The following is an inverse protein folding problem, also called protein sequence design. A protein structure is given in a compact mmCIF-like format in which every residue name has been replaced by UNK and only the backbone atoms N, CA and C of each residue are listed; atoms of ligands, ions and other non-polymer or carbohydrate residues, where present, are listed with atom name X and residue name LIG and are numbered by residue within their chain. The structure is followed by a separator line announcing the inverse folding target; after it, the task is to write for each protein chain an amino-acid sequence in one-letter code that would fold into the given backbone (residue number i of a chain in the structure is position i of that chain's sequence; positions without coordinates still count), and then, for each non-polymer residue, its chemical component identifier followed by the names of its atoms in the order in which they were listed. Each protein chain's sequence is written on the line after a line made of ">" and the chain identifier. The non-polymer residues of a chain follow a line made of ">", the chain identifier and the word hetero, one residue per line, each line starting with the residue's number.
data_IF_798342600173
#
_entry.id   IF_798342600173
#
_cell.length_a   1.000
_cell.length_b   1.000
_cell.length_c   1.000
_cell.angle_alpha   90.00
_cell.angle_beta   90.00
_cell.angle_gamma   90.00
#
_symmetry.space_group_name_H-M   'P 1'
#
loop_
_entity.id
_entity.type
_entity.pdbx_description
1 polymer ?
#
# COMPACT_ATOMS: atom_id res chain seq x y z
N UNK A 1 15.65 28.40 21.44
CA UNK A 1 14.56 28.21 20.82
C UNK A 1 14.13 27.27 21.16
N UNK A 2 12.73 27.53 21.52
CA UNK A 2 12.15 25.70 22.57
C UNK A 2 11.83 24.99 21.68
N UNK A 3 11.85 23.51 21.81
CA UNK A 3 10.89 22.55 20.66
C UNK A 3 9.82 22.55 20.73
N UNK A 4 9.03 23.31 21.61
CA UNK A 4 7.51 23.43 21.43
C UNK A 4 7.32 24.65 19.94
N UNK A 5 8.18 26.26 19.81
CA UNK A 5 8.09 26.43 18.54
C UNK A 5 8.40 25.87 17.84
N UNK A 6 9.43 24.91 17.54
CA UNK A 6 9.44 23.95 16.37
C UNK A 6 8.65 22.80 15.76
N UNK A 7 7.76 22.50 16.47
CA UNK A 7 7.05 21.93 16.33
C UNK A 7 5.62 22.23 15.77
N UNK A 8 4.95 23.50 16.63
CA UNK A 8 4.20 24.20 15.82
C UNK A 8 4.30 24.73 14.61
N UNK A 9 5.66 25.04 14.36
CA UNK A 9 5.93 26.10 12.69
C UNK A 9 6.15 24.60 11.64
N UNK A 10 6.13 23.29 12.27
CA UNK A 10 6.50 22.51 11.62
C UNK A 10 5.28 21.97 11.34
N UNK A 11 4.06 21.83 12.57
CA UNK A 11 2.64 21.34 11.79
C UNK A 11 2.13 22.25 10.99
N UNK A 12 1.97 23.93 11.14
CA UNK A 12 1.40 24.11 10.01
C UNK A 12 2.12 24.86 8.62
N UNK A 13 3.81 24.17 8.46
CA UNK A 13 4.34 24.18 6.92
C UNK A 13 3.53 22.78 6.30
N UNK A 14 3.19 21.55 7.56
CA UNK A 14 2.50 20.36 7.16
C UNK A 14 1.31 20.49 6.37
N UNK A 15 0.14 21.39 7.13
CA UNK A 15 -0.85 21.26 6.73
C UNK A 15 -0.70 22.40 5.75
N UNK A 16 -0.16 23.97 5.70
CA UNK A 16 -0.11 24.36 4.31
C UNK A 16 0.04 23.70 2.71
N UNK A 17 1.32 22.63 2.95
CA UNK A 17 2.01 21.96 1.84
C UNK A 17 0.69 21.10 1.31
N UNK A 18 -0.05 20.03 2.64
CA UNK A 18 -1.54 19.83 2.03
C UNK A 18 -2.22 20.34 1.55
N UNK A 19 -2.79 21.39 2.52
CA UNK A 19 -3.69 22.35 1.44
C UNK A 19 -3.66 22.64 0.00
N UNK A 20 -2.12 22.77 -0.08
CA UNK A 20 -1.90 23.23 -1.35
C UNK A 20 -1.63 22.23 -2.46
N UNK A 21 -1.38 20.74 -1.96
CA UNK A 21 -1.43 19.59 -3.20
C UNK A 21 -3.15 19.29 -3.04
N UNK A 22 -3.88 19.26 -2.18
CA UNK A 22 -5.29 19.36 -1.89
C UNK A 22 -5.83 20.27 -3.23
N UNK A 23 -5.75 21.23 -3.00
CA UNK A 23 -5.61 22.35 -3.93
C UNK A 23 -5.39 22.31 -5.97
N UNK A 24 -4.35 21.38 -6.02
CA UNK A 24 -3.89 20.70 -7.25
C UNK A 24 -4.38 19.58 -7.63
N UNK A 25 -4.95 18.48 -7.03
CA UNK A 25 -4.97 17.23 -7.21
C UNK A 25 -6.60 17.46 -7.78
N UNK A 26 -6.18 16.61 -9.37
CA UNK A 26 -7.23 16.68 -9.91
C UNK A 26 -8.89 15.77 -9.63
N UNK A 27 -9.80 16.02 -9.18
CA UNK A 27 -11.27 15.98 -8.65
C UNK A 27 -11.14 14.25 -8.18
N UNK A 28 -11.33 13.79 -9.60
CA UNK A 28 -11.54 12.08 -9.62
C UNK A 28 -10.23 11.60 -8.22
N UNK A 29 -9.17 12.23 -8.28
CA UNK A 29 -8.02 11.65 -7.49
C UNK A 29 -8.59 12.04 -5.54
N UNK A 30 -9.17 13.47 -5.70
CA UNK A 30 -9.67 13.47 -4.50
C UNK A 30 -10.83 12.61 -3.85
N UNK A 31 -11.72 12.51 -4.52
CA UNK A 31 -13.32 11.78 -4.39
C UNK A 31 -12.56 10.38 -4.18
N UNK A 32 -11.63 9.76 -4.76
CA UNK A 32 -11.24 8.14 -4.51
C UNK A 32 -10.47 8.75 -2.98
N UNK A 33 -9.21 9.66 -2.65
CA UNK A 33 -8.61 9.39 -1.68
C UNK A 33 -9.31 9.80 -0.80
N UNK A 34 -10.51 10.58 -0.52
CA UNK A 34 -11.77 11.21 0.34
C UNK A 34 -12.34 9.74 0.82
N UNK A 35 -12.47 8.91 -0.41
CA UNK A 35 -13.62 7.82 0.23
C UNK A 35 -12.85 6.39 0.55
N UNK A 36 -11.48 6.04 0.08
CA UNK A 36 -10.76 5.54 0.71
C UNK A 36 -10.29 5.25 2.38
N UNK A 37 -10.05 6.97 2.56
CA UNK A 37 -9.93 7.34 4.28
C UNK A 37 -11.03 6.87 4.79
N UNK A 38 -12.67 7.38 4.24
CA UNK A 38 -13.29 7.10 4.83
C UNK A 38 -13.95 5.78 5.03
N UNK A 39 -13.80 5.10 3.98
CA UNK A 39 -14.01 3.40 3.76
C UNK A 39 -13.42 2.61 5.35
N UNK A 40 -13.59 1.78 5.40
CA UNK A 40 -13.44 0.29 6.71
C UNK A 40 -13.85 -1.22 6.48
N UNK A 41 -12.93 -1.81 5.76
CA UNK A 41 -13.30 -3.01 5.70
C UNK A 41 -14.06 -3.91 6.38
N UNK A 42 -13.68 -3.38 8.39
CA UNK A 42 -14.40 -4.49 9.48
C UNK A 42 -15.83 -4.10 9.43
N UNK A 43 -16.41 -5.44 9.48
CA UNK A 43 -18.37 -5.73 9.29
C UNK A 43 -18.83 -5.07 8.01
N UNK A 44 -17.99 -5.05 6.78
CA UNK A 44 -18.51 -5.22 5.23
C UNK A 44 -18.34 -6.54 5.31
N UNK A 45 -19.75 -7.21 4.34
CA UNK A 45 -20.07 -8.49 4.50
C UNK A 45 -18.98 -8.83 2.75
N UNK A 46 -18.90 -7.99 1.85
CA UNK A 46 -18.11 -7.53 0.87
C UNK A 46 -17.14 -6.71 0.21
N UNK A 47 -15.95 -6.67 1.02
CA UNK A 47 -14.97 -5.53 0.83
C UNK A 47 -14.87 -5.13 -0.61
N UNK A 48 -14.48 -6.33 -1.39
CA UNK A 48 -13.95 -6.09 -2.46
C UNK A 48 -15.14 -5.56 -3.41
N UNK A 49 -16.52 -6.21 -3.04
CA UNK A 49 -17.64 -5.27 -3.88
C UNK A 49 -17.34 -4.11 -3.70
N UNK A 50 -17.49 -3.43 -2.40
CA UNK A 50 -17.54 -2.35 -1.69
C UNK A 50 -15.93 -1.48 -2.34
N UNK A 51 -14.97 -1.87 -2.77
CA UNK A 51 -14.10 -1.14 -3.17
C UNK A 51 -13.95 -0.96 -4.72
N UNK A 52 -14.64 -1.52 -5.07
CA UNK A 52 -15.11 -1.28 -6.93
C UNK A 52 -15.46 -0.02 -7.00
N UNK A 53 -16.25 0.67 -6.80
CA UNK A 53 -16.86 1.69 -7.00
C UNK A 53 -15.96 3.16 -6.25
N UNK A 54 -15.50 2.93 -5.55
CA UNK A 54 -14.41 3.94 -4.58
C UNK A 54 -13.12 3.74 -5.65
N UNK A 55 -12.59 2.77 -6.90
CA UNK A 55 -11.72 2.70 -7.67
C UNK A 55 -12.27 3.45 -9.03
N UNK A 56 -13.39 3.44 -9.48
CA UNK A 56 -14.15 3.48 -10.68
C UNK A 56 -13.56 4.70 -11.21
N UNK A 57 -13.83 5.78 -10.36
CA UNK A 57 -13.69 7.09 -10.74
C UNK A 57 -12.36 7.69 -11.40
N UNK A 58 -11.38 7.22 -10.53
CA UNK A 58 -9.65 7.39 -10.96
C UNK A 58 -9.50 5.96 -11.90
N UNK A 59 -10.49 5.06 -12.51
CA UNK A 59 -9.83 4.43 -13.36
C UNK A 59 -8.84 4.34 -14.67
N UNK A 60 -9.22 5.52 -15.12
CA UNK A 60 -9.03 6.12 -16.41
C UNK A 60 -7.47 7.28 -16.13
N UNK A 61 -7.56 7.71 -14.83
CA UNK A 61 -6.85 8.89 -14.37
C UNK A 61 -5.74 8.78 -12.98
N UNK A 62 -4.69 7.68 -12.80
CA UNK A 62 -4.51 7.32 -12.26
C UNK A 62 -2.60 7.59 -12.35
N UNK A 63 -2.29 8.10 -12.88
CA UNK A 63 -0.88 8.78 -12.73
C UNK A 63 -0.95 9.77 -11.74
N UNK A 64 -0.87 9.03 -10.80
CA UNK A 64 -0.61 10.18 -9.31
C UNK A 64 -0.16 9.68 -8.35
N UNK A 65 1.45 9.52 -7.77
CA UNK A 65 1.92 9.17 -6.46
C UNK A 65 1.13 9.34 -5.31
N UNK A 66 0.16 10.06 -5.29
CA UNK A 66 -0.90 10.26 -4.37
C UNK A 66 -2.04 9.25 -3.83
N UNK A 67 -1.87 8.67 -5.58
CA UNK A 67 -2.97 7.17 -5.33
C UNK A 67 -2.49 6.11 -4.68
N UNK A 68 -1.17 5.99 -5.21
CA UNK A 68 -0.15 4.71 -4.60
C UNK A 68 0.36 4.66 -2.95
N UNK A 69 0.41 6.07 -2.71
CA UNK A 69 0.32 6.41 -1.17
C UNK A 69 -0.99 6.20 -0.10
N UNK A 70 -2.23 6.55 -1.01
CA UNK A 70 -3.25 6.44 -0.09
C UNK A 70 -3.66 4.91 0.16
N UNK A 71 -3.26 3.98 -1.05
CA UNK A 71 -3.59 2.67 -1.28
C UNK A 71 -2.53 2.02 -0.31
N UNK A 72 -1.41 2.35 -0.02
CA UNK A 72 -0.45 1.85 0.71
C UNK A 72 -0.76 2.03 2.02
N UNK A 73 -1.22 2.98 2.52
CA UNK A 73 -1.63 3.94 4.05
C UNK A 73 -3.42 3.09 4.25
N UNK A 74 -3.75 2.65 3.15
CA UNK A 74 -4.89 1.65 3.37
C UNK A 74 -4.66 0.21 3.53
N UNK A 75 -3.50 -0.54 2.90
CA UNK A 75 -2.86 -1.43 3.54
C UNK A 75 -2.30 -1.59 5.05
N UNK A 76 -1.48 0.08 5.45
CA UNK A 76 -1.21 -0.27 6.69
C UNK A 76 -2.55 0.18 7.81
N UNK A 77 -3.55 0.34 7.53
CA UNK A 77 -4.68 0.47 8.60
C UNK A 77 -5.04 -1.06 8.48
N UNK A 78 -5.13 -1.57 7.43
CA UNK A 78 -5.52 -2.91 7.91
C UNK A 78 -5.00 -3.86 7.18
N UNK A 79 -4.16 -4.48 7.62
CA UNK A 79 -2.93 -4.96 7.44
C UNK A 79 -3.32 -6.38 7.09
N UNK A 80 -4.42 -7.40 7.47
CA UNK A 80 -4.77 -8.70 7.79
C UNK A 80 -6.14 -8.39 7.25
N UNK A 81 -6.60 -7.50 6.29
CA UNK A 81 -8.41 -8.16 6.01
C UNK A 81 -8.01 -8.25 4.31
N UNK A 82 -9.12 -8.94 4.02
CA UNK A 82 -9.37 -9.45 2.64
C UNK A 82 -9.63 -9.22 1.98
N UNK A 83 -8.72 -8.11 0.87
CA UNK A 83 -9.07 -7.22 0.11
C UNK A 83 -9.24 -7.77 -1.31
N UNK A 84 -9.27 -9.44 -1.28
CA UNK A 84 -9.22 -10.16 -2.84
C UNK A 84 -7.89 -10.21 -2.68
N UNK A 85 -7.77 -11.28 -4.15
CA UNK A 85 -6.70 -11.79 -4.07
C UNK A 85 -6.48 -12.26 -5.51
N UNK A 86 -6.51 -11.76 -6.88
CA UNK A 86 -6.28 -10.21 -6.41
C UNK A 86 -7.67 -9.17 -6.46
N UNK A 87 -7.51 -8.10 -5.95
CA UNK A 87 -8.93 -7.03 -5.53
C UNK A 87 -8.71 -6.06 -6.36
N UNK A 88 -9.60 -5.12 -6.00
CA UNK A 88 -9.81 -3.89 -7.18
C UNK A 88 -8.48 -2.71 -7.14
N UNK A 89 -7.97 -2.61 -5.70
CA UNK A 89 -7.15 -1.46 -5.31
C UNK A 89 -5.25 -2.58 -5.76
N UNK A 90 -5.08 -3.86 -5.96
CA UNK A 90 -4.63 -3.82 -6.46
C UNK A 90 -4.22 -4.35 -7.57
N UNK A 91 -5.11 -4.21 -8.66
CA UNK A 91 -5.52 -4.34 -10.01
C UNK A 91 -5.08 -2.92 -10.43
N UNK A 92 -5.64 -2.29 -9.77
CA UNK A 92 -5.28 -0.59 -9.97
C UNK A 92 -3.81 0.06 -9.78
N UNK A 93 -2.74 -0.40 -8.55
CA UNK A 93 -1.73 -0.87 -8.77
C UNK A 93 -0.72 -1.22 -10.37
N UNK A 94 -1.48 -2.51 -10.08
CA UNK A 94 -0.50 -3.79 -11.50
C UNK A 94 -0.33 -2.74 -12.34
N UNK A 95 -1.64 -1.72 -12.82
CA UNK A 95 -1.72 -1.32 -14.03
C UNK A 95 -0.31 0.53 -14.18
N UNK A 96 0.33 -0.37 -12.98
CA UNK A 96 1.59 0.99 -13.03
C UNK A 96 2.61 0.81 -13.00
N UNK A 97 3.10 -0.92 -12.67
CA UNK A 97 4.10 -1.82 -12.65
C UNK A 97 5.69 -0.48 -12.83
N UNK A 98 6.69 -0.60 -12.10
CA UNK A 98 7.86 -0.03 -12.18
C UNK A 98 7.79 1.55 -11.57
N UNK A 99 6.55 1.97 -11.08
CA UNK A 99 6.14 3.35 -10.03
C UNK A 99 5.57 3.10 -8.97
N UNK A 100 5.59 1.77 -7.92
CA UNK A 100 4.82 1.61 -6.90
C UNK A 100 5.80 1.07 -5.95
N UNK A 101 7.06 0.48 -6.69
CA UNK A 101 7.62 -0.59 -5.93
C UNK A 101 8.51 -0.47 -4.88
N UNK A 102 8.44 0.97 -4.88
CA UNK A 102 9.44 1.69 -3.69
C UNK A 102 8.61 2.34 -2.81
N UNK A 103 7.18 2.54 -3.05
CA UNK A 103 6.42 2.48 -1.82
C UNK A 103 5.71 1.09 -1.10
N UNK A 104 5.57 -0.04 -2.34
CA UNK A 104 5.06 -0.79 -1.94
C UNK A 104 6.10 -1.27 -0.56
N UNK A 105 7.56 -1.12 -0.62
CA UNK A 105 8.37 -1.95 -0.19
C UNK A 105 8.66 -1.33 1.14
N UNK A 106 8.77 0.21 1.25
CA UNK A 106 8.86 1.33 2.28
C UNK A 106 7.11 1.11 3.09
N UNK A 107 6.08 0.67 2.58
CA UNK A 107 4.95 0.40 3.73
C UNK A 107 4.95 -0.68 4.31
N UNK A 108 5.47 -1.81 3.77
CA UNK A 108 5.54 -3.12 4.04
C UNK A 108 6.92 -3.15 5.53
N UNK A 109 7.88 -2.36 5.31
CA UNK A 109 8.73 -2.16 6.59
C UNK A 109 7.92 -1.24 7.27
N UNK A 110 7.33 -0.57 6.96
CA UNK A 110 6.87 0.40 8.54
C UNK A 110 5.37 -0.59 9.00
N UNK A 111 4.59 -0.98 8.47
CA UNK A 111 3.51 -1.96 8.39
C UNK A 111 3.18 -3.16 7.54
N UNK A 112 3.74 -4.47 7.91
CA UNK A 112 3.18 -5.21 6.73
C UNK A 112 2.03 -5.52 6.57
N UNK A 113 1.57 -6.05 5.83
CA UNK A 113 0.22 -6.33 4.97
C UNK A 113 -0.23 -7.38 4.60
N UNK A 114 -0.76 -8.32 4.39
CA UNK A 114 -1.42 -9.42 3.49
C UNK A 114 -1.45 -9.20 1.97
N UNK A 115 -2.12 -7.65 1.71
CA UNK A 115 -2.27 -7.66 0.66
C UNK A 115 -0.45 -6.76 0.05
N UNK A 116 0.00 -6.16 0.48
CA UNK A 116 1.40 -5.95 0.29
C UNK A 116 2.35 -7.46 0.31
N UNK A 117 2.37 -8.62 1.33
CA UNK A 117 3.36 -9.38 0.61
C UNK A 117 2.53 -10.12 -0.19
N UNK A 118 1.55 -10.35 -0.59
CA UNK A 118 0.70 -10.57 -1.89
C UNK A 118 1.19 -9.89 -3.37
N UNK A 119 1.88 -8.92 -3.11
CA UNK A 119 2.18 -7.82 -4.18
C UNK A 119 3.48 -8.15 -4.52
N UNK A 120 4.07 -8.59 -3.58
CA UNK A 120 5.56 -8.75 -3.64
C UNK A 120 5.74 -10.11 -3.86
N UNK A 121 5.12 -11.36 -3.87
CA UNK A 121 4.78 -12.67 -4.91
C UNK A 121 5.06 -12.03 -5.73
N UNK A 122 4.07 -11.41 -6.24
CA UNK A 122 3.32 -11.14 -8.10
C UNK A 122 4.85 -10.59 -8.86
N UNK A 123 5.35 -9.32 -8.04
CA UNK A 123 6.21 -9.09 -8.61
C UNK A 123 7.30 -10.03 -9.14
N UNK A 124 7.60 -11.00 -7.81
CA UNK A 124 8.62 -11.62 -7.89
C UNK A 124 8.46 -12.88 -8.94
N UNK A 125 6.81 -13.31 -9.37
CA UNK A 125 6.73 -13.77 -10.61
C UNK A 125 6.98 -13.54 -11.39
N UNK A 126 6.83 -12.20 -11.97
CA UNK A 126 7.30 -11.67 -13.36
C UNK A 126 8.28 -11.59 -13.12
N UNK A 127 9.02 -11.76 -14.57
CA UNK A 127 10.30 -12.06 -14.53
C UNK A 127 11.09 -10.89 -14.12
N UNK A 128 12.32 -10.94 -13.58
CA UNK A 128 13.12 -9.56 -12.57
C UNK A 128 14.49 -10.01 -12.85
N UNK A 129 14.95 -8.61 -12.49
CA UNK A 129 16.68 -8.65 -12.50
C UNK A 129 16.95 -9.27 -11.20
N UNK A 130 18.49 -10.21 -10.86
CA UNK A 130 18.41 -10.93 -9.97
C UNK A 130 18.58 -9.70 -8.45
N UNK A 131 19.44 -8.58 -8.84
CA UNK A 131 19.03 -7.75 -7.83
C UNK A 131 17.52 -7.32 -7.20
N UNK A 132 16.58 -7.11 -8.39
CA UNK A 132 15.77 -6.42 -7.56
C UNK A 132 14.88 -7.91 -6.85
N UNK A 133 14.89 -8.97 -7.44
CA UNK A 133 14.75 -10.17 -6.65
C UNK A 133 15.37 -10.32 -5.21
N UNK A 134 16.63 -10.20 -5.01
CA UNK A 134 17.03 -10.43 -4.05
C UNK A 134 16.64 -9.35 -2.87
N UNK A 135 16.45 -7.97 -3.05
CA UNK A 135 15.81 -6.62 -2.70
C UNK A 135 14.52 -7.65 -2.12
N UNK A 136 13.40 -8.13 -2.99
CA UNK A 136 11.84 -8.37 -2.84
C UNK A 136 11.77 -9.79 -2.08
N UNK A 137 13.13 -10.68 -2.16
CA UNK A 137 13.13 -11.60 -1.09
C UNK A 137 13.31 -11.20 0.41
N UNK A 138 14.38 -10.35 0.45
CA UNK A 138 14.74 -9.47 1.66
C UNK A 138 13.61 -9.17 2.49
N UNK A 139 12.63 -8.51 1.78
CA UNK A 139 11.45 -7.59 2.30
C UNK A 139 10.57 -9.14 2.48
N UNK A 140 10.78 -9.50 2.14
CA UNK A 140 9.49 -10.94 2.56
C UNK A 140 9.81 -11.43 3.75
N UNK A 141 11.80 -11.84 3.97
CA UNK A 141 12.00 -12.62 5.27
C UNK A 141 12.13 -11.20 6.67
N UNK A 142 12.48 -9.90 6.00
CA UNK A 142 12.00 -8.51 6.93
C UNK A 142 10.44 -9.20 7.78
N UNK A 143 9.52 -9.10 6.79
CA UNK A 143 7.70 -9.53 7.52
C UNK A 143 7.99 -10.62 8.39
N UNK A 144 8.08 -11.59 7.45
CA UNK A 144 8.54 -13.24 8.12
C UNK A 144 8.83 -12.80 9.44
N UNK A 145 10.56 -12.28 10.02
CA UNK A 145 10.66 -12.51 11.14
C UNK A 145 10.44 -11.28 11.93
N UNK A 146 9.08 -10.46 11.73
CA UNK A 146 8.68 -9.46 12.42
C UNK A 146 7.30 -9.46 13.48
N UNK A 147 7.96 -9.87 14.47
CA UNK A 147 6.96 -9.65 15.76
C UNK A 147 6.07 -9.00 15.99
N UNK A 148 6.28 -7.61 15.31
CA UNK A 148 4.69 -7.02 15.53
C UNK A 148 3.29 -7.33 14.46
N UNK A 149 4.00 -7.73 13.46
CA UNK A 149 3.36 -7.96 11.90
C UNK A 149 1.99 -9.13 12.70
N UNK A 150 1.13 -9.16 12.54
CA UNK A 150 0.35 -10.33 12.64
C UNK A 150 0.66 -12.09 11.72
N UNK A 151 -0.07 -12.96 12.54
CA UNK A 151 0.49 -14.11 12.76
C UNK A 151 0.37 -14.68 10.89
N UNK A 152 -1.10 -14.31 10.32
CA UNK A 152 -1.23 -14.40 9.19
C UNK A 152 -0.09 -14.15 7.85
N UNK A 153 0.10 -12.23 8.51
CA UNK A 153 1.05 -11.61 7.58
C UNK A 153 2.30 -12.84 7.28
N UNK A 154 2.68 -12.64 8.48
CA UNK A 154 4.00 -13.61 8.34
C UNK A 154 4.22 -14.95 8.04
N UNK A 155 3.22 -15.89 7.82
CA UNK A 155 2.88 -17.00 7.76
C UNK A 155 2.65 -16.91 6.30
N UNK A 156 2.10 -15.84 5.29
CA UNK A 156 1.97 -15.61 4.02
C UNK A 156 3.29 -15.88 3.69
N UNK A 157 4.56 -15.05 4.59
CA UNK A 157 5.53 -14.26 3.89
C UNK A 157 6.41 -15.21 3.75
N UNK A 158 6.91 -16.28 4.66
CA UNK A 158 7.72 -17.47 4.69
C UNK A 158 7.04 -18.58 3.98
N UNK A 159 5.91 -18.72 3.42
CA UNK A 159 5.09 -19.49 2.32
C UNK A 159 5.76 -18.95 0.84
N UNK A 160 5.59 -17.87 0.76
CA UNK A 160 6.07 -17.46 -0.36
C UNK A 160 7.42 -17.46 -0.37
N UNK A 161 8.35 -17.33 0.55
CA UNK A 161 9.97 -17.64 0.51
C UNK A 161 9.93 -19.08 -0.03
N UNK A 162 9.30 -20.00 0.95
CA UNK A 162 9.44 -21.54 0.46
C UNK A 162 9.29 -21.53 -1.19
N UNK A 163 8.34 -21.29 -1.41
CA UNK A 163 7.94 -20.75 -2.79
C UNK A 163 8.59 -20.72 -3.84
N UNK A 164 9.04 -19.44 -3.33
CA UNK A 164 9.95 -18.98 -4.21
C UNK A 164 11.84 -19.43 -4.57
N UNK A 165 11.82 -20.18 -3.46
CA UNK A 165 12.70 -21.12 -3.13
C UNK A 165 12.80 -22.51 -3.69
N UNK A 166 11.94 -22.55 -4.85
CA UNK A 166 11.81 -24.04 -5.42
C UNK A 166 10.92 -24.76 -4.75
N UNK A 167 10.26 -24.51 -3.41
CA UNK A 167 9.38 -25.51 -2.84
C UNK A 167 10.02 -26.69 -2.48
#
# INVERSE_FOLDING_TARGET
>A
MNQATIRTEAVKRGAGESLLLAKRMKPAIKVFVDALRAYSPDGDDSPVASLYPIVGPIEKDTDAPEVFAEIFAFFERYPDADLGMPGPLVHLLERHIGRYEKLLIASLRRVPSSSGVNMVNRILNAHRSAEEREVLMGVLAEVAGDAKAAVSVRDEARHFIQYQNGG
#
